data_IF_290409218905
#
_entry.id   IF_290409218905
#
_cell.length_a   1.000
_cell.length_b   1.000
_cell.length_c   1.000
_cell.angle_alpha   90.00
_cell.angle_beta   90.00
_cell.angle_gamma   90.00
#
_symmetry.space_group_name_H-M   'P 1'
#
loop_
_entity.id
_entity.type
_entity.pdbx_description
1 polymer ?
#
# COMPACT_ATOMS: atom_id res chain seq x y z
N UNK A 1 -12.59 -8.92 -5.95
CA UNK A 1 -11.39 -7.54 -6.54
C UNK A 1 -11.90 -6.69 -5.31
N UNK A 2 -10.28 -6.14 -5.05
CA UNK A 2 -10.81 -4.97 -4.37
C UNK A 2 -11.44 -4.09 -5.16
N UNK A 3 -12.58 -3.38 -4.56
CA UNK A 3 -13.11 -2.14 -5.40
C UNK A 3 -11.81 -0.94 -5.52
N UNK A 4 -12.37 -0.62 -6.94
CA UNK A 4 -11.50 0.56 -7.03
C UNK A 4 -10.96 1.46 -5.94
N UNK A 5 -9.95 1.71 -5.46
CA UNK A 5 -9.36 2.45 -4.37
C UNK A 5 -10.04 3.30 -4.55
N UNK A 6 -10.26 4.41 -3.93
CA UNK A 6 -10.39 5.90 -4.13
C UNK A 6 -8.97 6.30 -4.00
N UNK A 7 -8.38 7.62 -4.46
CA UNK A 7 -7.21 8.29 -4.11
C UNK A 7 -6.95 8.51 -2.42
N UNK A 8 -7.81 8.49 -1.90
CA UNK A 8 -7.26 8.90 -0.29
C UNK A 8 -7.00 7.77 0.15
N UNK A 9 -8.15 6.22 0.33
CA UNK A 9 -7.61 5.29 0.24
C UNK A 9 -5.77 5.10 -0.19
N UNK A 10 -5.74 5.01 -1.53
CA UNK A 10 -4.55 4.82 -1.84
C UNK A 10 -3.58 5.50 -0.93
N UNK A 11 -3.59 6.74 -0.88
CA UNK A 11 -2.69 8.10 -0.25
C UNK A 11 -2.76 7.38 1.60
N UNK A 12 -3.82 6.71 2.13
CA UNK A 12 -3.25 6.49 3.47
C UNK A 12 -2.75 5.12 3.66
N UNK A 13 -2.57 4.59 2.21
CA UNK A 13 -1.89 2.94 2.45
C UNK A 13 -0.60 3.36 2.24
N UNK A 14 0.20 4.63 1.38
CA UNK A 14 1.33 4.73 0.55
C UNK A 14 1.55 5.73 1.95
N UNK A 15 1.24 6.41 2.95
CA UNK A 15 1.43 7.34 4.56
C UNK A 15 2.10 6.06 5.16
N UNK A 16 1.55 4.84 5.27
CA UNK A 16 1.54 3.99 5.97
C UNK A 16 2.79 2.72 5.57
N UNK A 17 2.89 2.99 4.85
CA UNK A 17 4.13 2.38 4.07
C UNK A 17 5.51 3.06 3.74
N UNK A 18 5.11 4.70 3.63
CA UNK A 18 5.92 5.59 4.62
C UNK A 18 7.21 5.04 5.50
N UNK A 19 6.28 4.63 6.37
CA UNK A 19 7.14 4.10 7.85
C UNK A 19 8.10 3.04 7.44
N UNK A 20 8.09 2.29 6.50
CA UNK A 20 9.07 1.03 6.81
C UNK A 20 9.53 1.17 5.45
N UNK A 21 10.66 1.49 5.41
CA UNK A 21 11.75 1.34 4.35
C UNK A 21 11.86 0.49 3.30
N UNK A 22 11.63 -0.98 3.97
CA UNK A 22 11.47 -2.08 3.12
C UNK A 22 9.92 -2.21 1.94
N UNK A 23 8.59 -1.78 2.67
CA UNK A 23 7.64 -1.43 1.78
C UNK A 23 7.65 -0.53 1.17
N UNK A 24 8.20 0.64 1.27
CA UNK A 24 8.60 1.59 -0.03
C UNK A 24 8.89 2.11 -0.48
N UNK A 25 10.42 0.40 -0.98
CA UNK A 25 11.17 0.63 -2.31
C UNK A 25 10.67 -0.87 -2.70
N UNK A 26 9.46 -1.47 -2.04
CA UNK A 26 8.49 -2.20 -2.74
C UNK A 26 7.54 -1.35 -3.46
N UNK A 27 6.87 -0.42 -2.61
CA UNK A 27 6.13 0.25 -3.55
C UNK A 27 6.60 1.25 -5.00
N UNK A 28 8.35 1.44 -5.08
CA UNK A 28 8.73 1.79 -5.80
C UNK A 28 8.13 0.68 -7.19
N UNK A 29 8.57 -0.03 -6.90
CA UNK A 29 8.75 -1.32 -8.43
C UNK A 29 7.66 -2.28 -8.73
N UNK A 30 6.53 -2.68 -7.21
CA UNK A 30 5.31 -3.78 -7.41
C UNK A 30 4.27 -2.74 -7.37
N UNK A 31 4.21 -1.11 -6.70
CA UNK A 31 2.73 -0.61 -6.23
C UNK A 31 2.36 -0.45 -4.93
N UNK A 32 1.91 0.12 -4.59
CA UNK A 32 1.19 0.64 -3.38
C UNK A 32 0.81 -0.44 -2.48
N UNK A 33 -0.10 -1.41 -3.41
CA UNK A 33 -1.15 -2.73 -2.97
C UNK A 33 -0.43 -3.81 -2.86
N UNK A 34 0.33 -3.91 -3.88
CA UNK A 34 1.26 -5.09 -3.31
C UNK A 34 2.45 -5.36 -1.76
N UNK A 35 2.90 -3.58 -1.98
CA UNK A 35 3.99 -3.60 -0.93
C UNK A 35 2.84 -3.74 0.45
N UNK A 36 1.73 -2.80 0.22
CA UNK A 36 1.14 -2.92 1.19
C UNK A 36 0.23 -4.50 1.96
N UNK A 37 0.12 -5.10 0.79
CA UNK A 37 -0.30 -6.74 1.09
C UNK A 37 0.81 -6.95 1.80
N UNK A 38 2.29 -6.90 1.37
CA UNK A 38 3.55 -7.88 1.79
C UNK A 38 3.61 -7.96 3.42
N UNK A 39 3.24 -6.29 3.57
CA UNK A 39 3.91 -5.94 4.76
C UNK A 39 2.87 -5.90 6.13
N UNK A 40 1.84 -5.53 5.58
CA UNK A 40 0.86 -5.30 6.58
C UNK A 40 -0.78 -6.17 6.50
N UNK A 41 -0.96 -6.68 5.02
CA UNK A 41 -2.19 -7.82 5.25
C UNK A 41 -2.88 -7.29 4.50
N UNK A 42 -4.13 -7.47 4.78
CA UNK A 42 -5.58 -7.32 3.69
C UNK A 42 -5.89 -5.64 4.10
N UNK A 43 -5.90 -5.00 2.93
CA UNK A 43 -6.59 -3.69 3.21
C UNK A 43 -7.44 -4.02 3.75
N UNK A 44 -7.94 -3.08 4.39
CA UNK A 44 -9.39 -2.36 5.61
C UNK A 44 -10.11 -2.19 5.06
N UNK A 45 -10.19 -1.96 3.50
CA UNK A 45 -11.53 -1.18 3.15
C UNK A 45 -11.78 -1.92 1.98
#
# INVERSE_FOLDING_TARGET
AAGQLSLTQLESLREVCELNLACEHMMDTEGIIAAYTAYYGPIPY
#
